data_IF_317701149920
#
_entry.id   IF_317701149920
#
_cell.length_a   1.000
_cell.length_b   1.000
_cell.length_c   1.000
_cell.angle_alpha   90.00
_cell.angle_beta   90.00
_cell.angle_gamma   90.00
#
_symmetry.space_group_name_H-M   'P 1'
#
loop_
_entity.id
_entity.type
_entity.pdbx_description
1 polymer ?
#
# COMPACT_ATOMS: atom_id res chain seq x y z
N UNK A 1 36.39 16.22 -24.62
CA UNK A 1 35.97 15.11 -23.76
C UNK A 1 34.25 15.47 -23.45
N UNK A 2 33.86 13.77 -24.00
CA UNK A 2 32.65 13.72 -23.85
C UNK A 2 32.14 13.16 -22.75
N UNK A 3 31.36 13.84 -21.82
CA UNK A 3 30.97 12.92 -20.65
C UNK A 3 29.49 12.32 -21.22
N UNK A 4 30.04 11.38 -20.57
CA UNK A 4 28.67 9.89 -20.53
C UNK A 4 27.78 10.24 -19.36
N UNK A 5 27.02 11.06 -19.94
CA UNK A 5 26.00 10.47 -18.66
C UNK A 5 24.98 9.61 -18.50
N UNK A 6 25.34 9.14 -17.66
CA UNK A 6 24.54 7.72 -17.42
C UNK A 6 23.42 7.69 -17.58
N UNK A 7 23.13 7.04 -18.44
CA UNK A 7 21.09 6.74 -18.53
C UNK A 7 20.60 6.64 -16.66
N UNK A 8 20.75 6.70 -15.65
CA UNK A 8 20.34 6.89 -14.65
C UNK A 8 20.06 8.46 -14.06
N UNK A 9 20.83 9.19 -14.43
CA UNK A 9 20.67 10.57 -14.37
C UNK A 9 19.12 11.14 -15.21
N UNK A 10 19.03 10.52 -16.54
CA UNK A 10 17.82 10.96 -17.15
C UNK A 10 16.60 9.77 -16.36
N UNK A 11 16.43 8.93 -15.90
CA UNK A 11 15.61 8.40 -15.39
C UNK A 11 14.99 8.93 -14.12
N UNK A 12 15.84 9.53 -13.49
CA UNK A 12 15.42 10.38 -11.87
C UNK A 12 14.92 11.49 -12.45
N UNK A 13 15.22 12.31 -13.81
CA UNK A 13 14.93 13.40 -13.85
C UNK A 13 13.52 13.30 -14.83
N UNK A 14 13.04 12.42 -14.72
CA UNK A 14 11.69 11.55 -15.96
C UNK A 14 10.78 11.30 -14.48
N UNK A 15 11.07 11.04 -13.81
CA UNK A 15 10.42 10.53 -12.00
C UNK A 15 9.86 11.43 -11.53
N UNK A 16 11.04 12.68 -11.26
CA UNK A 16 10.44 13.99 -10.84
C UNK A 16 9.59 14.61 -10.93
N UNK A 17 9.20 14.77 -12.53
CA UNK A 17 8.37 15.05 -13.32
C UNK A 17 6.86 14.34 -13.18
N UNK A 18 7.33 13.04 -13.38
CA UNK A 18 5.79 12.37 -13.08
C UNK A 18 5.51 12.24 -11.82
N UNK A 19 6.21 12.18 -10.95
CA UNK A 19 6.26 12.25 -9.63
C UNK A 19 4.50 13.39 -8.87
N UNK A 20 5.07 14.36 -9.97
CA UNK A 20 3.98 16.14 -9.03
C UNK A 20 3.05 15.60 -10.18
N UNK A 21 2.36 14.98 -11.41
CA UNK A 21 1.30 14.83 -12.23
C UNK A 21 0.88 13.62 -11.08
N UNK A 22 1.25 12.80 -10.18
CA UNK A 22 0.12 11.99 -9.41
C UNK A 22 -0.26 12.54 -8.07
N UNK A 23 0.30 13.65 -7.88
CA UNK A 23 -0.06 14.25 -6.76
C UNK A 23 -2.03 14.77 -6.55
N UNK A 24 -2.41 15.24 -7.86
CA UNK A 24 -3.82 15.55 -8.41
C UNK A 24 -4.57 14.12 -8.94
N UNK A 25 -4.35 13.41 -9.21
CA UNK A 25 -5.10 12.18 -9.71
C UNK A 25 -5.95 11.49 -8.43
N UNK A 26 -6.79 10.89 -7.78
CA UNK A 26 -7.25 10.32 -7.30
C UNK A 26 -6.56 8.94 -7.43
N UNK A 27 -6.32 8.03 -6.53
CA UNK A 27 -5.64 6.77 -6.58
C UNK A 27 -6.36 6.15 -7.33
N UNK A 28 -7.70 6.04 -7.53
CA UNK A 28 -8.64 5.27 -8.19
C UNK A 28 -8.78 5.29 -9.90
N UNK A 29 -7.88 6.22 -10.22
CA UNK A 29 -7.76 6.64 -12.20
C UNK A 29 -6.89 5.08 -12.30
N UNK A 30 -6.37 4.51 -11.54
CA UNK A 30 -5.23 3.43 -11.97
C UNK A 30 -6.31 2.24 -11.69
N UNK A 31 -6.87 1.88 -12.44
CA UNK A 31 -8.17 0.77 -12.40
C UNK A 31 -7.43 -0.53 -13.23
N UNK A 32 -6.72 -0.17 -14.00
CA UNK A 32 -5.82 -1.27 -14.49
C UNK A 32 -4.67 -1.95 -13.90
N UNK A 33 -4.94 -3.23 -13.89
CA UNK A 33 -4.07 -4.44 -13.49
C UNK A 33 -2.55 -4.54 -13.63
N UNK A 34 -2.26 -3.94 -14.70
CA UNK A 34 -1.39 -3.46 -15.61
C UNK A 34 -0.54 -2.53 -15.31
N UNK A 35 -0.60 -1.59 -15.14
CA UNK A 35 0.00 -0.63 -15.04
C UNK A 35 0.94 -0.53 -13.60
N UNK A 36 2.39 0.03 -14.26
CA UNK A 36 3.25 0.21 -13.17
C UNK A 36 3.48 1.26 -12.55
N UNK A 37 3.03 1.59 -11.80
CA UNK A 37 3.11 3.04 -10.79
C UNK A 37 4.49 2.86 -9.21
N UNK A 38 4.96 4.13 -9.28
CA UNK A 38 6.04 4.06 -7.68
C UNK A 38 5.08 4.92 -7.25
N UNK A 39 5.06 4.36 -5.48
CA UNK A 39 3.96 4.65 -4.32
C UNK A 39 5.21 5.41 -3.76
N UNK A 40 5.36 6.48 -3.71
CA UNK A 40 5.97 7.24 -2.79
C UNK A 40 5.67 6.92 -1.40
N UNK A 41 6.41 6.62 -0.50
CA UNK A 41 6.18 6.28 1.17
C UNK A 41 6.56 7.90 1.90
N UNK A 42 5.13 8.79 1.85
CA UNK A 42 5.14 9.84 2.63
C UNK A 42 3.72 10.15 2.92
N UNK A 43 4.14 10.76 4.33
CA UNK A 43 2.19 10.73 5.15
C UNK A 43 1.16 10.85 4.73
N UNK A 44 0.94 11.69 2.93
CA UNK A 44 -0.60 11.79 2.15
C UNK A 44 -0.48 10.48 1.42
N UNK A 45 0.12 9.45 1.48
CA UNK A 45 0.14 7.74 0.85
C UNK A 45 -0.44 7.30 1.76
N UNK A 46 0.54 7.14 3.28
CA UNK A 46 0.21 6.41 4.26
C UNK A 46 -0.04 7.98 5.42
N UNK A 47 -1.44 7.89 6.12
CA UNK A 47 -0.96 9.20 7.06
C UNK A 47 -0.82 8.17 8.28
N UNK A 48 -0.89 7.20 8.45
CA UNK A 48 -0.55 6.57 9.72
C UNK A 48 1.15 5.91 10.18
N UNK A 49 1.55 6.84 10.70
CA UNK A 49 3.40 6.49 10.68
C UNK A 49 2.96 5.41 11.16
N UNK A 50 2.65 5.04 11.65
CA UNK A 50 3.38 3.28 12.24
C UNK A 50 3.04 2.48 11.18
N UNK A 51 1.79 2.47 10.34
CA UNK A 51 1.77 1.93 9.10
C UNK A 51 2.78 2.63 8.04
N UNK A 52 2.96 3.36 7.71
CA UNK A 52 4.17 3.94 7.02
C UNK A 52 5.81 3.39 7.11
N UNK A 53 5.97 3.71 8.57
CA UNK A 53 6.89 2.56 9.31
C UNK A 53 7.34 1.22 8.62
N UNK A 54 6.70 0.63 8.93
CA UNK A 54 5.81 -0.62 8.87
C UNK A 54 6.14 -1.12 7.23
N UNK A 55 5.48 -0.24 6.58
CA UNK A 55 5.37 -0.42 4.91
C UNK A 55 7.09 -0.36 4.65
N UNK A 56 7.45 1.08 4.98
CA UNK A 56 9.26 1.22 4.71
C UNK A 56 10.48 -0.03 5.03
N UNK A 57 10.16 -0.19 5.92
CA UNK A 57 10.91 -1.46 6.84
C UNK A 57 10.98 -2.77 6.57
N UNK A 58 9.36 -2.82 5.65
CA UNK A 58 9.25 -4.68 5.96
C UNK A 58 9.30 -4.68 3.86
N UNK A 59 9.16 -3.54 2.94
CA UNK A 59 8.89 -3.53 1.78
C UNK A 59 9.83 -3.09 0.45
N UNK A 60 10.21 -1.96 1.80
CA UNK A 60 10.96 -1.00 0.63
C UNK A 60 12.42 -1.34 0.44
N UNK A 61 12.76 -1.84 -0.38
CA UNK A 61 14.07 -3.10 -0.35
C UNK A 61 14.80 -2.07 -1.34
N UNK A 62 14.53 -0.77 -1.90
CA UNK A 62 15.27 -0.16 -3.06
C UNK A 62 15.82 -0.62 -4.58
N UNK A 63 15.09 0.13 -5.71
CA UNK A 63 15.34 -0.51 -6.69
C UNK A 63 16.76 -0.31 -7.12
N UNK A 64 17.63 0.07 -6.45
CA UNK A 64 18.90 0.40 -6.84
C UNK A 64 20.10 -1.29 -6.16
N UNK A 65 21.20 -1.58 -6.82
CA UNK A 65 21.86 -2.91 -6.74
C UNK A 65 22.24 -3.10 -5.27
N UNK A 66 22.01 -2.40 -4.47
CA UNK A 66 22.80 -2.40 -3.23
C UNK A 66 21.30 -2.74 -1.77
N UNK A 67 20.08 -2.39 -2.62
CA UNK A 67 18.95 -2.75 -1.37
C UNK A 67 18.66 -2.10 -0.97
N UNK A 68 19.14 -0.87 -0.98
CA UNK A 68 19.13 0.12 0.56
C UNK A 68 17.91 0.80 0.19
N UNK A 69 16.83 0.85 1.52
CA UNK A 69 15.13 1.80 0.74
C UNK A 69 15.44 3.41 0.16
N UNK A 70 14.90 3.11 -0.29
CA UNK A 70 14.52 4.41 -1.29
C UNK A 70 13.45 5.85 -1.02
N UNK A 71 12.99 5.16 -0.26
CA UNK A 71 11.42 6.12 -0.05
C UNK A 71 10.49 5.56 -0.89
N UNK A 72 10.24 4.74 -2.32
CA UNK A 72 9.25 4.39 -3.32
C UNK A 72 9.56 2.93 -2.88
N UNK A 73 8.03 2.81 -2.73
CA UNK A 73 7.50 1.25 -3.12
C UNK A 73 7.43 1.12 -4.97
N UNK A 74 8.34 0.14 -5.20
CA UNK A 74 8.47 0.07 -7.01
C UNK A 74 7.69 -0.90 -7.58
N UNK A 75 6.88 -1.12 -8.52
CA UNK A 75 6.15 -1.77 -8.85
C UNK A 75 6.10 -3.59 -8.52
N UNK A 76 7.65 -4.01 -8.59
CA UNK A 76 8.16 -5.45 -7.89
C UNK A 76 8.01 -5.40 -6.83
N UNK A 77 8.41 -4.43 -6.09
CA UNK A 77 8.00 -4.53 -4.26
C UNK A 77 6.49 -4.53 -3.98
N UNK A 78 5.72 -3.90 -4.39
CA UNK A 78 3.92 -3.64 -3.72
C UNK A 78 3.69 -4.99 -4.67
N UNK A 79 4.28 -5.50 -5.74
CA UNK A 79 3.41 -6.52 -6.43
C UNK A 79 3.69 -8.29 -5.55
N UNK A 80 4.84 -8.04 -4.90
CA UNK A 80 5.75 -9.31 -4.03
C UNK A 80 5.11 -9.21 -2.96
N UNK A 81 3.70 -8.21 -2.59
CA UNK A 81 3.45 -8.18 -1.55
C UNK A 81 2.16 -9.11 -1.11
N UNK A 82 1.87 -10.63 -0.64
CA UNK A 82 0.63 -11.31 -0.48
C UNK A 82 0.21 -11.10 0.89
N UNK A 83 1.07 -11.02 1.89
CA UNK A 83 0.47 -10.65 3.19
C UNK A 83 1.11 -9.69 4.01
N UNK A 84 0.25 -9.25 4.31
CA UNK A 84 0.45 -7.79 5.95
C UNK A 84 -0.26 -8.71 7.02
N UNK A 85 0.68 -8.13 8.05
CA UNK A 85 0.62 -8.56 9.37
C UNK A 85 0.69 -7.35 10.31
N UNK A 86 0.28 -6.47 10.80
CA UNK A 86 0.23 -5.55 11.41
C UNK A 86 -0.59 -5.61 12.76
N UNK A 87 -0.86 -6.69 13.36
CA UNK A 87 -1.73 -6.53 14.19
C UNK A 87 -0.90 -6.24 15.91
N UNK A 88 -1.59 -5.41 16.61
CA UNK A 88 -1.27 -4.74 17.95
C UNK A 88 -0.95 -4.16 17.63
N UNK A 89 -0.45 -2.98 16.44
CA UNK A 89 0.37 -2.04 16.51
C UNK A 89 -0.32 -0.57 17.18
N UNK A 90 -1.48 -0.51 17.45
CA UNK A 90 -1.79 0.82 17.50
C UNK A 90 -2.29 1.64 16.02
N UNK A 91 -2.05 0.96 15.57
CA UNK A 91 -2.54 2.14 13.94
C UNK A 91 -4.40 2.23 14.05
N UNK A 92 -4.25 3.51 13.21
CA UNK A 92 -5.73 4.19 13.27
C UNK A 92 -5.96 4.08 11.71
N UNK A 93 -5.03 3.90 10.79
CA UNK A 93 -5.21 3.91 8.98
C UNK A 93 -4.55 2.91 8.49
N UNK A 94 -4.86 1.99 8.08
CA UNK A 94 -4.47 1.30 6.81
C UNK A 94 -4.89 2.08 5.23
N UNK A 95 -5.01 3.64 5.28
CA UNK A 95 -4.71 4.40 4.09
C UNK A 95 -3.54 3.77 3.38
N UNK A 96 -3.63 3.85 1.90
CA UNK A 96 -2.51 3.38 0.94
C UNK A 96 -2.21 2.06 1.41
N UNK A 97 -3.07 0.74 1.82
CA UNK A 97 -3.37 -0.49 1.86
C UNK A 97 -3.67 -0.84 0.41
N UNK A 98 -4.27 -0.02 -0.51
CA UNK A 98 -4.79 -0.79 -2.07
C UNK A 98 -3.72 -0.82 -3.13
N UNK A 99 -2.90 0.04 -2.54
CA UNK A 99 -1.57 -0.17 -3.33
C UNK A 99 -1.10 -1.74 -3.38
N UNK A 100 -1.38 -2.14 -2.87
CA UNK A 100 -0.70 -3.88 -2.75
C UNK A 100 -1.84 -4.72 -3.30
N UNK A 101 -2.24 -4.87 -4.82
CA UNK A 101 -3.31 -5.37 -5.71
C UNK A 101 -3.06 -6.73 -5.58
N UNK A 102 -1.85 -7.72 -5.15
CA UNK A 102 -1.80 -9.02 -4.94
C UNK A 102 -1.76 -9.09 -3.76
N UNK A 103 -2.40 -8.86 -2.92
CA UNK A 103 -2.56 -9.12 -1.17
C UNK A 103 -3.23 -9.85 -1.13
N UNK A 104 -2.90 -11.31 -0.62
CA UNK A 104 -4.19 -12.39 -0.31
C UNK A 104 -4.20 -12.77 1.58
N UNK A 105 -3.62 -12.08 2.00
CA UNK A 105 -3.59 -12.17 3.77
C UNK A 105 -3.57 -10.85 5.01
N UNK A 106 -4.84 -10.31 5.10
CA UNK A 106 -4.59 -9.29 5.90
C UNK A 106 -4.75 -9.50 7.52
N UNK A 107 -3.79 -9.33 8.23
CA UNK A 107 -3.96 -9.51 9.74
C UNK A 107 -3.52 -7.86 10.48
N UNK A 108 -4.83 -7.43 11.01
CA UNK A 108 -4.71 -6.18 11.37
C UNK A 108 -5.69 -6.08 12.82
N UNK A 109 -5.86 -7.53 13.14
CA UNK A 109 -6.45 -7.44 14.59
C UNK A 109 -6.34 -6.45 15.74
N UNK A 110 -6.93 -6.13 16.59
CA UNK A 110 -6.22 -5.25 17.84
C UNK A 110 -5.27 -3.97 17.59
N UNK A 111 -6.07 -3.21 16.84
CA UNK A 111 -5.64 -1.87 16.31
C UNK A 111 -6.49 -1.12 16.96
N UNK A 112 -6.46 0.73 15.92
CA UNK A 112 -7.60 1.79 16.35
C UNK A 112 -8.21 1.86 14.95
N UNK A 113 -8.35 0.96 14.47
CA UNK A 113 -9.26 1.32 13.02
C UNK A 113 -10.64 1.59 12.94
N UNK A 114 -10.68 2.67 12.49
CA UNK A 114 -12.54 2.73 12.17
C UNK A 114 -13.02 2.37 10.82
N UNK A 115 -12.14 2.71 10.15
CA UNK A 115 -12.54 1.93 8.97
C UNK A 115 -11.45 1.45 7.87
N UNK A 116 -11.38 0.54 7.07
CA UNK A 116 -10.96 -0.20 5.91
C UNK A 116 -11.30 -0.28 4.28
N UNK A 117 -10.82 0.23 3.61
CA UNK A 117 -10.53 0.66 2.32
C UNK A 117 -9.94 -1.03 1.60
N UNK A 118 -10.56 -1.65 0.72
CA UNK A 118 -10.24 -3.00 0.36
C UNK A 118 -10.18 -3.22 -1.40
N UNK A 119 -10.83 -2.01 -1.78
CA UNK A 119 -11.23 -1.81 -3.44
C UNK A 119 -10.68 -2.46 -4.14
N UNK A 120 -9.62 -2.50 -4.13
CA UNK A 120 -8.32 -3.16 -5.16
C UNK A 120 -7.74 -3.84 -4.33
N UNK A 121 -7.45 -4.66 -3.31
CA UNK A 121 -6.95 -5.65 -2.59
C UNK A 121 -7.81 -7.53 -3.30
N UNK A 122 -7.92 -7.15 -4.70
CA UNK A 122 -8.78 -8.52 -5.41
C UNK A 122 -8.53 -10.02 -5.05
N UNK A 123 -7.55 -9.99 -4.46
CA UNK A 123 -7.02 -11.44 -4.33
C UNK A 123 -6.83 -11.78 -2.54
N UNK A 124 -7.83 -10.71 -1.67
CA UNK A 124 -7.85 -10.78 -0.02
C UNK A 124 -9.19 -11.81 -0.47
N UNK A 125 -8.89 -12.75 0.70
CA UNK A 125 -10.17 -13.38 1.07
C UNK A 125 -10.94 -13.08 1.99
N UNK A 126 -12.29 -13.50 2.63
CA UNK A 126 -12.26 -13.13 4.09
C UNK A 126 -11.80 -14.42 4.86
N UNK A 127 -11.73 -15.36 4.70
CA UNK A 127 -10.88 -16.17 5.29
C UNK A 127 -9.88 -16.04 6.01
N UNK A 128 -8.88 -14.59 5.02
CA UNK A 128 -7.86 -14.37 5.21
C UNK A 128 -7.83 -12.91 5.97
N UNK A 129 -8.35 -12.38 6.16
CA UNK A 129 -8.96 -10.89 6.19
C UNK A 129 -9.11 -11.15 8.08
N UNK A 130 -8.15 -10.88 9.30
CA UNK A 130 -8.40 -11.42 10.60
C UNK A 130 -8.46 -9.38 10.65
N UNK A 131 -9.57 -9.25 11.83
CA UNK A 131 -9.83 -7.39 11.96
C UNK A 131 -10.35 -7.22 13.15
N UNK A 132 -10.25 -8.33 13.78
CA UNK A 132 -10.82 -8.20 15.33
C UNK A 132 -10.41 -7.19 16.40
N UNK A 133 -10.61 -6.89 17.12
CA UNK A 133 -10.31 -5.86 18.28
C UNK A 133 -9.86 -4.72 17.93
N UNK A 134 -10.73 -4.12 16.98
CA UNK A 134 -10.43 -2.92 16.37
C UNK A 134 -11.62 -1.82 17.17
N UNK A 135 -11.33 -0.35 16.70
CA UNK A 135 -13.05 0.46 17.06
C UNK A 135 -14.34 -0.05 16.26
N UNK A 136 -15.01 -0.04 16.73
CA UNK A 136 -16.25 -0.46 16.34
C UNK A 136 -17.39 1.31 16.31
N UNK A 137 -17.53 1.00 15.08
CA UNK A 137 -17.80 0.04 13.79
C UNK A 137 -16.83 0.20 12.53
N UNK A 138 -16.22 -0.67 12.43
CA UNK A 138 -15.41 -0.47 11.05
C UNK A 138 -16.22 -0.57 9.86
N UNK A 139 -16.06 0.47 8.98
CA UNK A 139 -16.82 0.37 8.07
C UNK A 139 -15.68 0.00 6.78
N UNK A 140 -16.10 -1.16 6.29
CA UNK A 140 -15.08 -1.56 5.00
C UNK A 140 -15.71 -1.09 3.79
N UNK A 141 -15.04 -0.55 3.25
CA UNK A 141 -15.09 -0.02 1.80
C UNK A 141 -14.86 -1.01 0.87
N UNK A 142 -16.01 -1.19 -0.07
CA UNK A 142 -15.82 -2.88 -0.91
C UNK A 142 -16.09 -2.13 -2.39
N UNK A 143 -16.67 -1.04 -2.61
CA UNK A 143 -17.26 -0.48 -3.94
C UNK A 143 -17.30 -0.91 -5.24
N UNK A 144 -16.54 -2.14 -4.99
CA UNK A 144 -16.42 -3.46 -6.26
C UNK A 144 -16.71 -4.72 -6.03
N UNK A 145 -16.47 -4.93 -4.50
CA UNK A 145 -16.78 -6.44 -4.15
C UNK A 145 -17.99 -6.81 -3.22
N UNK A 146 -18.54 -7.74 -3.41
CA UNK A 146 -19.84 -8.19 -2.46
C UNK A 146 -18.72 -9.13 -1.91
N UNK A 147 -18.45 -9.19 -0.52
CA UNK A 147 -18.16 -9.65 0.40
C UNK A 147 -19.37 -9.99 1.55
N UNK A 148 -20.13 -10.66 1.40
CA UNK A 148 -20.95 -11.54 2.27
C UNK A 148 -20.32 -10.99 3.95
N UNK A 149 -20.79 -10.21 4.34
CA UNK A 149 -20.39 -9.71 5.81
C UNK A 149 -21.34 -9.95 6.83
N UNK A 150 -20.89 -11.64 6.75
CA UNK A 150 -21.14 -11.92 7.89
C UNK A 150 -19.84 -12.15 9.08
N UNK A 151 -20.25 -12.18 10.16
CA UNK A 151 -19.41 -11.23 10.86
C UNK A 151 -17.88 -12.15 11.57
N UNK A 152 -16.68 -11.82 10.92
CA UNK A 152 -15.88 -11.98 12.00
C UNK A 152 -15.26 -10.89 12.60
N UNK A 153 -15.58 -9.66 12.02
CA UNK A 153 -15.19 -8.40 12.84
C UNK A 153 -15.60 -7.57 14.24
N UNK A 154 -16.89 -8.55 14.62
CA UNK A 154 -17.88 -8.49 15.30
C UNK A 154 -17.72 -8.80 16.77
N UNK A 155 -16.62 -9.54 16.82
CA UNK A 155 -16.36 -10.15 18.59
C UNK A 155 -14.93 -10.00 19.24
#
# INVERSE_FOLDING_TARGET
MKQRFSKRTRLVSALLTLAMVFTFLPFSAFADDDVDFWVPLHSENFPDKTFLEYIRTTFDKGGSEDGEPNGILEPGEWRAVTTIDVRNKNITSLWGITCFRNLKKLYCSNNQLTSLNLSYNTKLTQENLKCTGNKYPITIDETERTFDLYPPCWI
#
